data_IF_373750970322
#
_entry.id   IF_373750970322
#
_cell.length_a   1.000
_cell.length_b   1.000
_cell.length_c   1.000
_cell.angle_alpha   90.00
_cell.angle_beta   90.00
_cell.angle_gamma   90.00
#
_symmetry.space_group_name_H-M   'P 1'
#
loop_
_entity.id
_entity.type
_entity.pdbx_description
1 polymer ?
#
# COMPACT_ATOMS: atom_id res chain seq x y z
N UNK A 1 -36.41 25.33 -31.86
CA UNK A 1 -35.38 25.16 -31.61
C UNK A 1 -34.92 24.37 -30.24
N UNK A 2 -34.92 22.50 -30.87
CA UNK A 2 -34.72 21.68 -29.77
C UNK A 2 -33.61 22.12 -28.43
N UNK A 3 -34.38 22.31 -27.46
CA UNK A 3 -33.28 22.28 -26.40
C UNK A 3 -33.05 20.73 -26.06
N UNK A 4 -31.40 19.91 -26.32
CA UNK A 4 -31.15 18.86 -26.45
C UNK A 4 -30.53 19.21 -24.40
N UNK A 5 -31.45 18.61 -23.91
CA UNK A 5 -31.29 18.25 -22.30
C UNK A 5 -30.02 16.99 -22.12
N UNK A 6 -29.04 18.04 -21.68
CA UNK A 6 -27.88 16.49 -21.52
C UNK A 6 -28.11 16.18 -20.07
N UNK A 7 -29.17 15.46 -19.92
CA UNK A 7 -28.81 14.46 -18.25
C UNK A 7 -26.97 14.03 -18.11
N UNK A 8 -26.60 14.49 -16.91
CA UNK A 8 -25.48 13.98 -16.65
C UNK A 8 -26.08 13.40 -15.78
N UNK A 9 -26.30 11.76 -16.39
CA UNK A 9 -26.05 10.81 -15.74
C UNK A 9 -25.10 10.79 -14.38
N UNK A 10 -24.82 11.28 -13.58
CA UNK A 10 -24.12 10.94 -12.28
C UNK A 10 -24.25 9.33 -12.02
N UNK A 11 -23.59 8.77 -12.44
CA UNK A 11 -22.99 7.67 -12.08
C UNK A 11 -22.84 7.42 -10.81
N UNK A 12 -23.89 6.84 -9.95
CA UNK A 12 -23.97 6.78 -8.72
C UNK A 12 -22.87 5.36 -8.19
N UNK A 13 -21.87 5.79 -8.39
CA UNK A 13 -20.92 4.49 -8.27
C UNK A 13 -21.12 3.90 -7.05
N UNK A 14 -21.79 2.12 -7.34
CA UNK A 14 -21.93 1.30 -6.43
C UNK A 14 -20.74 1.26 -5.24
N UNK A 15 -21.15 0.54 -4.32
CA UNK A 15 -20.32 0.25 -2.87
C UNK A 15 -19.67 -0.77 -3.49
N UNK A 16 -20.08 -1.61 -4.26
CA UNK A 16 -18.82 -2.77 -5.03
C UNK A 16 -18.03 -2.34 -6.18
N UNK A 17 -18.55 -1.29 -6.93
CA UNK A 17 -17.26 -0.54 -7.51
C UNK A 17 -16.48 0.03 -7.17
N UNK A 18 -16.71 0.87 -5.70
CA UNK A 18 -16.08 1.32 -5.14
C UNK A 18 -14.81 0.65 -4.34
N UNK A 19 -15.52 -0.87 -3.48
CA UNK A 19 -14.81 -1.45 -2.92
C UNK A 19 -13.73 -2.07 -4.02
N UNK A 20 -13.91 -2.49 -5.35
CA UNK A 20 -13.36 -3.11 -6.43
C UNK A 20 -12.13 -2.28 -6.73
N UNK A 21 -12.22 -1.08 -7.14
CA UNK A 21 -11.33 0.31 -7.43
C UNK A 21 -10.21 -0.14 -6.18
N UNK A 22 -10.86 0.33 -4.77
CA UNK A 22 -9.45 0.13 -4.13
C UNK A 22 -9.15 -0.85 -3.41
N UNK A 23 -9.58 -1.69 -3.80
CA UNK A 23 -8.66 -3.15 -3.72
C UNK A 23 -7.55 -3.58 -5.09
N UNK A 24 -8.26 -3.08 -6.16
CA UNK A 24 -7.11 -2.77 -7.04
C UNK A 24 -5.90 -1.75 -6.75
N UNK A 25 -6.10 -0.61 -6.34
CA UNK A 25 -5.74 0.28 -6.09
C UNK A 25 -4.18 -0.33 -4.60
N UNK A 26 -4.74 -0.96 -3.71
CA UNK A 26 -3.92 -1.60 -3.06
C UNK A 26 -2.84 -2.88 -3.56
N UNK A 27 -4.07 -3.62 -4.54
CA UNK A 27 -3.05 -4.92 -5.51
C UNK A 27 -1.74 -3.49 -5.97
N UNK A 28 -2.01 -2.60 -6.65
CA UNK A 28 -1.54 -1.49 -7.76
C UNK A 28 0.21 -1.30 -6.27
N UNK A 29 -0.41 -0.67 -5.08
CA UNK A 29 0.58 -0.13 -4.70
C UNK A 29 1.85 -1.51 -3.53
N UNK A 30 1.00 -2.65 -3.21
CA UNK A 30 1.62 -4.03 -3.04
C UNK A 30 2.60 -4.14 -3.93
N UNK A 31 2.57 -4.15 -5.06
CA UNK A 31 3.13 -4.90 -6.35
C UNK A 31 4.31 -3.50 -6.24
N UNK A 32 4.63 -2.25 -6.04
CA UNK A 32 5.65 -1.04 -6.14
C UNK A 32 6.07 -1.06 -5.16
N UNK A 33 5.75 -1.49 -3.80
CA UNK A 33 6.52 -1.93 -2.70
C UNK A 33 7.25 -2.70 -2.58
N UNK A 34 6.95 -4.38 -3.58
CA UNK A 34 8.03 -5.06 -3.62
C UNK A 34 9.09 -4.68 -4.93
N UNK A 35 8.60 -4.24 -6.00
CA UNK A 35 9.15 -4.23 -6.71
C UNK A 35 10.38 -3.01 -6.01
N UNK A 36 9.82 -1.77 -5.55
CA UNK A 36 10.77 -0.90 -4.11
C UNK A 36 11.93 -1.68 -3.15
N UNK A 37 11.52 -2.64 -2.76
CA UNK A 37 12.50 -3.38 -1.73
C UNK A 37 13.20 -3.77 -2.41
N UNK A 38 13.26 -4.65 -3.92
CA UNK A 38 14.12 -5.36 -4.72
C UNK A 38 15.38 -4.45 -4.80
N UNK A 39 14.72 -3.13 -5.42
CA UNK A 39 15.66 -1.91 -5.95
C UNK A 39 16.74 -1.41 -4.82
N UNK A 40 16.02 -1.53 -3.00
CA UNK A 40 16.83 -1.14 -2.11
C UNK A 40 17.59 -2.05 -1.63
N UNK A 41 17.50 -3.50 -1.87
CA UNK A 41 18.63 -4.88 -1.36
C UNK A 41 19.56 -4.48 -2.46
N UNK A 42 19.19 -3.87 -4.15
CA UNK A 42 20.03 -4.04 -5.23
C UNK A 42 20.73 -2.76 -4.61
N UNK A 43 20.92 -1.63 -4.25
CA UNK A 43 21.36 -0.16 -3.55
C UNK A 43 22.01 -1.01 -2.52
N UNK A 44 21.69 -1.06 -1.65
CA UNK A 44 22.05 -1.81 -0.46
C UNK A 44 23.35 -2.57 -0.77
N UNK A 45 23.41 -3.53 -1.49
CA UNK A 45 24.54 -4.60 -1.75
C UNK A 45 25.76 -3.17 -2.51
N UNK A 46 25.65 -2.53 -3.26
CA UNK A 46 26.84 -1.81 -3.39
C UNK A 46 27.44 -0.73 -2.12
N UNK A 47 26.23 -0.42 -0.63
CA UNK A 47 27.39 -0.18 -0.01
C UNK A 47 27.03 -0.98 1.80
N UNK A 48 27.58 -2.29 1.14
CA UNK A 48 27.12 -3.57 2.55
C UNK A 48 27.61 -3.11 3.82
N UNK A 49 28.06 -1.92 3.91
CA UNK A 49 28.88 -1.12 5.19
C UNK A 49 27.87 -0.13 5.96
N UNK A 50 26.59 0.43 4.99
CA UNK A 50 26.00 1.26 4.87
C UNK A 50 24.72 0.87 5.85
N UNK A 51 24.86 1.13 7.46
CA UNK A 51 23.88 0.78 8.32
C UNK A 51 22.14 1.67 8.03
N UNK A 52 22.27 2.43 7.41
CA UNK A 52 21.24 3.59 6.68
C UNK A 52 20.10 2.58 6.50
N UNK A 53 20.24 1.38 5.51
CA UNK A 53 19.56 0.46 4.56
C UNK A 53 18.91 -0.46 5.50
N UNK A 54 19.66 -0.38 6.87
CA UNK A 54 19.12 -1.47 7.68
C UNK A 54 17.90 -1.19 8.54
N UNK A 55 18.29 0.39 9.20
CA UNK A 55 17.46 1.25 9.74
C UNK A 55 15.88 1.04 9.12
N UNK A 56 16.47 1.69 7.63
CA UNK A 56 15.10 2.05 6.59
C UNK A 56 13.94 0.78 6.68
N UNK A 57 14.65 -0.10 6.21
CA UNK A 57 14.02 -1.25 6.48
C UNK A 57 13.21 -1.69 7.81
N UNK A 58 13.80 -1.01 8.39
CA UNK A 58 13.36 -1.56 10.59
C UNK A 58 12.31 -0.97 10.22
N UNK A 59 11.47 0.67 9.88
CA UNK A 59 10.73 1.11 9.64
C UNK A 59 9.89 0.79 8.63
N UNK A 60 9.89 0.16 7.43
CA UNK A 60 9.31 -0.10 6.31
C UNK A 60 8.61 -1.00 6.85
N UNK A 61 9.26 -2.07 7.62
CA UNK A 61 8.54 -3.47 8.45
C UNK A 61 7.86 -3.20 9.37
N UNK A 62 7.85 -2.19 9.98
CA UNK A 62 7.01 -1.84 11.04
C UNK A 62 5.31 -1.72 10.52
N UNK A 63 5.45 -0.58 9.30
CA UNK A 63 4.87 0.16 8.75
C UNK A 63 3.67 -0.70 7.85
N UNK A 64 3.88 -2.26 7.40
CA UNK A 64 3.52 -3.04 6.84
C UNK A 64 3.16 -3.91 8.00
N UNK A 65 3.62 -4.53 8.87
CA UNK A 65 2.83 -4.83 10.34
C UNK A 65 1.38 -3.75 10.34
N UNK A 66 1.42 -2.41 10.42
CA UNK A 66 0.74 -1.83 10.92
C UNK A 66 -0.18 -2.00 9.51
N UNK A 67 -0.31 -1.92 8.22
CA UNK A 67 -1.06 -2.53 6.96
C UNK A 67 -1.91 -3.96 7.19
N UNK A 68 -0.85 -4.94 7.15
CA UNK A 68 -1.20 -6.62 8.25
C UNK A 68 -2.72 -6.21 9.27
N UNK A 69 -2.51 -5.53 10.13
CA UNK A 69 -3.16 -5.68 11.51
C UNK A 69 -4.29 -4.68 10.64
N UNK A 70 -4.47 -3.96 9.82
CA UNK A 70 -5.33 -3.27 9.67
C UNK A 70 -6.41 -4.16 8.77
N UNK A 71 -6.00 -5.15 7.82
CA UNK A 71 -6.18 -6.11 7.41
C UNK A 71 -6.95 -7.58 8.49
N UNK A 72 -6.53 -7.48 9.70
CA UNK A 72 -7.08 -8.05 11.29
C UNK A 72 -6.00 -9.43 10.98
N UNK A 73 -5.06 -9.22 10.50
CA UNK A 73 -3.61 -10.04 10.64
C UNK A 73 -2.54 -9.36 11.99
N UNK A 74 -2.83 -9.03 13.34
CA UNK A 74 -1.84 -8.33 14.12
C UNK A 74 -0.54 -9.16 14.52
N UNK A 75 0.03 -10.49 13.87
CA UNK A 75 0.74 -11.56 14.29
C UNK A 75 1.89 -10.83 14.56
N UNK A 76 2.46 -9.46 13.36
CA UNK A 76 3.47 -8.70 13.20
C UNK A 76 3.49 -7.68 14.12
N UNK A 77 2.26 -6.90 14.07
CA UNK A 77 2.31 -6.22 15.13
C UNK A 77 2.97 -6.79 16.64
N UNK A 78 2.44 -7.74 17.28
CA UNK A 78 2.14 -8.56 18.55
C UNK A 78 4.22 -8.97 18.61
N UNK A 79 4.09 -9.46 17.66
CA UNK A 79 5.62 -9.94 17.45
C UNK A 79 7.11 -8.91 17.57
N UNK A 80 6.57 -7.80 16.95
CA UNK A 80 7.32 -6.41 17.25
C UNK A 80 7.05 -5.66 18.37
N UNK A 81 6.35 -6.25 19.22
CA UNK A 81 5.47 -5.56 20.33
C UNK A 81 5.44 -3.66 20.00
N UNK A 82 4.63 -3.72 18.92
CA UNK A 82 3.65 -2.40 18.33
C UNK A 82 3.00 -2.26 18.83
N UNK A 83 2.59 -0.84 19.61
CA UNK A 83 1.06 -0.42 19.58
C UNK A 83 0.58 0.03 18.55
N UNK A 84 -0.88 -0.84 18.38
CA UNK A 84 -1.65 -0.72 17.11
C UNK A 84 -3.27 -0.08 17.93
#
# INVERSE_FOLDING_TARGET
>A
MCSMQRTTKTTKQTAAETYAARHAECADLLKRIASRLEQHKASQAQEPANWGYAGDLGRVTEELAYVLASLGDRSAVDAKGLEY
#
